data_IF_849519702566
#
_entry.id   IF_849519702566
#
_cell.length_a   1.000
_cell.length_b   1.000
_cell.length_c   1.000
_cell.angle_alpha   90.00
_cell.angle_beta   90.00
_cell.angle_gamma   90.00
#
_symmetry.space_group_name_H-M   'P 1'
#
loop_
_entity.id
_entity.type
_entity.pdbx_description
1 polymer ?
#
# COMPACT_ATOMS: atom_id res chain seq x y z
N UNK A 1 -3.11 18.23 -41.29
CA UNK A 1 -3.34 17.81 -39.70
C UNK A 1 -2.55 19.30 -39.28
N UNK A 2 -3.31 20.34 -38.64
CA UNK A 2 -3.13 21.24 -38.14
C UNK A 2 -2.95 21.49 -36.67
N UNK A 3 -1.85 22.15 -36.32
CA UNK A 3 -1.15 21.44 -35.14
C UNK A 3 -2.05 22.05 -34.34
N UNK A 4 -1.86 21.63 -32.64
CA UNK A 4 -2.82 21.92 -31.59
C UNK A 4 -2.30 23.38 -31.27
N UNK A 5 -1.23 23.98 -31.47
CA UNK A 5 -0.93 25.07 -31.31
C UNK A 5 -0.86 26.39 -32.05
N UNK A 6 -1.44 25.90 -33.39
CA UNK A 6 -2.59 26.95 -34.09
C UNK A 6 -4.04 26.86 -33.73
N UNK A 7 -4.61 25.70 -33.65
CA UNK A 7 -6.15 26.09 -33.53
C UNK A 7 -6.44 27.38 -31.93
N UNK A 8 -4.74 27.24 -31.32
CA UNK A 8 -5.21 27.91 -30.03
C UNK A 8 -5.35 29.97 -30.14
N UNK A 9 -4.79 29.90 -31.18
CA UNK A 9 -4.27 31.30 -31.59
C UNK A 9 -5.59 31.96 -32.35
N UNK A 10 -6.29 30.43 -32.76
CA UNK A 10 -7.18 31.40 -34.07
C UNK A 10 -8.72 31.34 -33.43
N UNK A 11 -8.90 30.50 -32.47
CA UNK A 11 -10.39 30.54 -31.81
C UNK A 11 -10.43 30.45 -30.22
N UNK A 12 -11.32 32.30 -30.29
CA UNK A 12 -11.84 32.21 -28.91
C UNK A 12 -12.39 30.70 -28.27
N UNK A 13 -13.10 29.99 -28.59
CA UNK A 13 -13.77 28.88 -28.23
C UNK A 13 -12.46 27.50 -27.72
N UNK A 14 -11.63 27.50 -28.22
CA UNK A 14 -10.20 26.43 -28.20
C UNK A 14 -9.91 27.13 -26.50
N UNK A 15 -9.22 28.37 -26.97
CA UNK A 15 -8.77 28.54 -25.79
C UNK A 15 -9.73 28.54 -23.99
N UNK A 16 -10.74 28.91 -24.12
CA UNK A 16 -11.78 28.99 -23.12
C UNK A 16 -12.04 27.70 -22.68
N UNK A 17 -12.69 26.58 -23.46
CA UNK A 17 -12.29 24.87 -23.22
C UNK A 17 -10.77 24.68 -22.74
N UNK A 18 -9.79 25.13 -23.31
CA UNK A 18 -8.68 24.30 -22.76
C UNK A 18 -8.39 24.64 -21.30
N UNK A 19 -8.73 26.04 -21.34
CA UNK A 19 -8.13 26.78 -19.51
C UNK A 19 -9.38 25.63 -18.41
N UNK A 20 -10.78 25.53 -18.61
CA UNK A 20 -11.56 24.65 -18.13
C UNK A 20 -11.34 23.43 -17.94
N UNK A 21 -10.97 22.50 -19.50
CA UNK A 21 -10.23 21.12 -19.34
C UNK A 21 -9.18 21.57 -18.26
N UNK A 22 -8.19 21.87 -18.34
CA UNK A 22 -6.75 22.33 -17.77
C UNK A 22 -7.53 22.48 -16.11
N UNK A 23 -8.16 23.52 -15.65
CA UNK A 23 -8.29 23.52 -14.45
C UNK A 23 -9.06 22.70 -13.94
N UNK A 24 -10.21 21.63 -14.48
CA UNK A 24 -10.74 20.41 -14.04
C UNK A 24 -10.01 19.67 -14.24
N UNK A 25 -8.68 19.12 -14.59
CA UNK A 25 -7.26 18.65 -14.46
C UNK A 25 -6.96 18.86 -13.18
N UNK A 26 -6.35 19.77 -13.03
CA UNK A 26 -5.95 20.35 -11.65
C UNK A 26 -6.65 20.10 -10.15
N UNK A 27 -8.15 20.03 -10.52
CA UNK A 27 -8.86 19.99 -9.27
C UNK A 27 -9.13 18.06 -9.40
N UNK A 28 -8.88 17.52 -10.26
CA UNK A 28 -9.02 16.01 -9.84
C UNK A 28 -7.92 15.40 -9.45
N UNK A 29 -6.74 16.23 -9.86
CA UNK A 29 -5.69 15.92 -9.14
C UNK A 29 -5.12 15.91 -8.00
N UNK A 30 -5.78 17.19 -7.49
CA UNK A 30 -5.78 17.76 -6.05
C UNK A 30 -6.31 16.62 -5.45
N UNK A 31 -7.87 16.58 -5.56
CA UNK A 31 -8.85 15.52 -4.65
C UNK A 31 -8.25 14.13 -4.61
N UNK A 32 -7.53 13.82 -5.67
CA UNK A 32 -7.63 12.38 -5.98
C UNK A 32 -5.97 11.81 -5.10
N UNK A 33 -4.90 13.14 -5.25
CA UNK A 33 -4.08 12.92 -4.46
C UNK A 33 -4.51 13.06 -2.93
N UNK A 34 -4.97 14.01 -2.34
CA UNK A 34 -5.40 13.76 -1.16
C UNK A 34 -6.66 12.73 -0.77
N UNK A 35 -7.17 12.16 -1.57
CA UNK A 35 -7.77 10.59 -1.39
C UNK A 35 -6.92 9.98 -0.89
N UNK A 36 -5.78 9.83 -2.17
CA UNK A 36 -4.84 8.45 -1.82
C UNK A 36 -4.16 8.19 -0.58
N UNK A 37 -4.02 9.77 -0.35
CA UNK A 37 -3.06 9.47 0.89
C UNK A 37 -3.80 9.55 2.31
N UNK A 38 -5.28 9.80 2.08
CA UNK A 38 -6.32 9.47 3.31
C UNK A 38 -6.68 7.75 3.34
N UNK A 39 -6.88 7.41 2.56
CA UNK A 39 -7.04 6.13 2.31
C UNK A 39 -5.99 5.36 2.67
N UNK A 40 -4.70 5.51 1.93
CA UNK A 40 -3.33 4.72 2.39
C UNK A 40 -3.08 4.75 3.72
N UNK A 41 -2.96 6.13 4.18
CA UNK A 41 -2.58 6.00 5.78
C UNK A 41 -3.33 5.29 6.70
N UNK A 42 -4.77 6.18 6.50
CA UNK A 42 -5.55 5.12 7.12
C UNK A 42 -6.01 3.53 7.20
N UNK A 43 -6.28 2.75 6.13
CA UNK A 43 -5.89 1.54 6.14
C UNK A 43 -4.62 1.04 6.58
N UNK A 44 -3.17 1.51 6.20
CA UNK A 44 -1.97 0.66 6.52
C UNK A 44 -1.86 1.07 8.27
N UNK A 45 -2.19 1.99 9.18
CA UNK A 45 -2.53 2.65 10.33
C UNK A 45 -2.94 1.45 10.90
N UNK A 46 -4.31 1.59 11.04
CA UNK A 46 -5.29 0.42 11.05
C UNK A 46 -4.55 -0.99 11.14
N UNK A 47 -3.98 -1.52 9.90
CA UNK A 47 -3.59 -2.71 9.75
C UNK A 47 -2.60 -3.13 10.80
N UNK A 48 -1.60 -1.54 10.87
CA UNK A 48 -0.27 -1.85 11.71
C UNK A 48 -0.68 -2.04 12.91
N UNK A 49 -1.44 -1.44 13.55
CA UNK A 49 -2.37 -1.33 14.82
C UNK A 49 -2.55 -3.22 15.02
N UNK A 50 -3.56 -3.18 14.22
CA UNK A 50 -3.88 -5.24 14.42
C UNK A 50 -2.92 -5.97 14.08
N UNK A 51 -1.72 -5.66 13.38
CA UNK A 51 -0.87 -6.56 13.06
C UNK A 51 0.32 -6.84 14.58
N UNK A 52 0.46 -5.86 15.01
CA UNK A 52 1.19 -5.07 16.15
C UNK A 52 0.64 -6.19 17.67
N UNK A 53 -0.73 -5.82 17.37
CA UNK A 53 -1.49 -6.81 18.35
C UNK A 53 -1.73 -7.99 18.40
N UNK A 54 -1.89 -8.57 17.07
CA UNK A 54 -1.70 -9.82 17.10
C UNK A 54 -0.48 -10.95 17.25
N UNK A 55 0.54 -9.94 16.57
CA UNK A 55 1.52 -10.72 16.68
C UNK A 55 2.35 -10.86 18.10
N UNK A 56 2.00 -9.23 19.41
CA UNK A 56 1.95 -9.53 20.73
C UNK A 56 1.42 -10.60 21.17
N UNK A 57 0.13 -10.72 20.10
CA UNK A 57 -1.12 -12.35 21.23
C UNK A 57 -0.58 -13.59 20.69
N UNK A 58 0.43 -13.61 19.82
CA UNK A 58 0.96 -14.94 19.17
C UNK A 58 1.91 -14.91 19.74
N UNK A 59 3.17 -14.01 20.11
CA UNK A 59 4.33 -14.21 20.92
C UNK A 59 3.95 -14.97 22.19
N UNK A 60 2.90 -14.15 23.02
CA UNK A 60 2.65 -14.40 24.30
C UNK A 60 1.81 -16.04 24.10
N UNK A 61 1.07 -16.02 23.14
CA UNK A 61 1.06 -17.82 23.21
C UNK A 61 1.74 -18.82 23.11
N UNK A 62 3.13 -18.23 22.31
CA UNK A 62 4.24 -19.15 21.61
C UNK A 62 4.90 -18.98 23.15
N UNK A 63 5.23 -18.20 23.94
CA UNK A 63 6.17 -17.73 24.82
C UNK A 63 5.08 -18.73 26.17
N UNK A 64 4.06 -19.06 26.57
CA UNK A 64 3.48 -20.05 27.39
C UNK A 64 3.42 -21.23 27.26
N UNK A 65 2.93 -21.35 25.94
CA UNK A 65 3.47 -23.37 25.48
C UNK A 65 4.83 -23.25 25.74
N UNK A 66 6.00 -22.82 25.03
CA UNK A 66 7.18 -22.99 25.48
C UNK A 66 7.46 -22.89 26.95
N UNK A 67 6.89 -21.65 28.01
CA UNK A 67 7.17 -22.11 29.48
C UNK A 67 6.90 -23.70 30.19
N UNK A 68 5.54 -24.08 29.41
CA UNK A 68 5.35 -24.94 30.07
C UNK A 68 5.46 -26.77 29.19
N UNK A 69 6.27 -26.29 28.42
CA UNK A 69 7.50 -27.78 27.83
C UNK A 69 8.87 -27.76 28.18
N UNK A 70 9.00 -28.88 29.53
CA UNK A 70 10.08 -29.05 30.27
C UNK A 70 11.16 -29.27 29.18
N UNK A 71 12.05 -28.81 28.43
CA UNK A 71 13.13 -28.74 27.82
C UNK A 71 14.55 -29.73 28.28
N UNK A 72 14.02 -30.82 28.00
CA UNK A 72 15.15 -31.97 28.10
C UNK A 72 16.45 -31.77 26.69
N UNK A 73 15.73 -32.37 25.60
CA UNK A 73 16.28 -32.78 24.61
C UNK A 73 16.47 -31.70 23.29
N UNK A 74 17.34 -31.59 23.16
CA UNK A 74 17.32 -31.11 21.29
C UNK A 74 16.41 -31.57 20.41
N UNK A 75 15.96 -32.42 20.23
CA UNK A 75 15.18 -32.57 18.79
C UNK A 75 13.99 -32.63 18.87
N UNK A 76 13.06 -32.52 21.02
CA UNK A 76 12.10 -32.08 21.21
C UNK A 76 12.23 -30.68 20.90
N UNK A 77 12.99 -29.88 21.02
CA UNK A 77 13.09 -28.15 20.78
C UNK A 77 13.05 -27.99 19.77
N UNK A 78 13.67 -28.40 18.46
CA UNK A 78 13.67 -28.63 17.39
C UNK A 78 11.88 -29.35 17.12
N UNK A 79 11.23 -30.39 17.43
CA UNK A 79 10.18 -30.92 17.18
C UNK A 79 8.84 -29.88 17.35
N UNK A 80 8.97 -29.23 18.95
CA UNK A 80 8.01 -27.68 18.82
C UNK A 80 8.45 -26.94 17.70
N UNK A 81 9.28 -26.28 17.63
CA UNK A 81 9.52 -25.13 16.76
C UNK A 81 9.03 -25.56 15.65
N UNK A 82 9.07 -26.74 14.89
CA UNK A 82 8.75 -27.17 13.51
C UNK A 82 7.02 -27.00 13.41
N UNK A 83 6.47 -27.27 14.92
CA UNK A 83 5.28 -27.45 14.83
C UNK A 83 4.34 -25.86 15.21
N UNK A 84 5.57 -24.86 15.67
CA UNK A 84 4.79 -23.65 15.72
C UNK A 84 5.21 -23.07 14.50
N UNK A 85 6.28 -23.48 13.66
CA UNK A 85 6.48 -22.95 12.24
C UNK A 85 5.42 -23.26 11.27
N UNK A 86 5.04 -24.55 11.96
CA UNK A 86 3.75 -25.38 10.79
C UNK A 86 1.97 -24.63 11.15
N UNK A 87 2.64 -23.77 10.57
CA UNK A 87 0.94 -22.60 10.17
C UNK A 87 0.38 -22.39 8.62
N UNK A 88 -0.61 -23.61 8.72
CA UNK A 88 -1.18 -23.32 7.67
C UNK A 88 -1.42 -22.54 6.87
N UNK A 89 -0.84 -22.28 5.51
CA UNK A 89 -0.57 -21.27 4.60
C UNK A 89 -1.47 -21.05 3.91
N UNK A 90 -2.88 -20.25 4.54
CA UNK A 90 -4.05 -19.29 4.43
C UNK A 90 -3.69 -18.59 3.32
N UNK A 91 -4.23 -19.50 2.38
CA UNK A 91 -3.93 -18.79 0.80
C UNK A 91 -4.83 -17.64 0.41
N UNK A 92 -5.97 -17.00 1.19
CA UNK A 92 -7.27 -16.60 0.53
C UNK A 92 -8.04 -15.74 2.02
N UNK A 93 -6.97 -15.85 3.27
CA UNK A 93 -7.35 -14.50 4.32
C UNK A 93 -6.39 -13.30 4.05
N UNK A 94 -7.22 -12.25 4.73
CA UNK A 94 -7.28 -11.17 5.42
C UNK A 94 -5.72 -10.71 6.07
N UNK A 95 -5.01 -11.97 7.17
CA UNK A 95 -4.23 -12.11 7.82
C UNK A 95 -3.53 -13.60 7.55
N UNK A 96 -2.98 -13.32 6.08
CA UNK A 96 -2.18 -14.16 5.69
C UNK A 96 -0.64 -14.30 6.64
N UNK A 97 -0.18 -14.92 7.83
CA UNK A 97 0.78 -14.75 8.38
C UNK A 97 1.75 -15.84 8.32
N UNK A 98 3.10 -15.35 8.44
CA UNK A 98 4.18 -15.97 8.38
C UNK A 98 4.90 -16.23 9.86
N UNK A 99 5.84 -16.86 10.21
CA UNK A 99 6.21 -16.95 11.25
C UNK A 99 7.98 -17.51 11.13
N UNK A 100 8.80 -16.44 11.78
CA UNK A 100 10.45 -16.88 11.63
C UNK A 100 11.29 -17.12 12.95
N UNK A 101 11.59 -18.19 12.98
CA UNK A 101 12.62 -18.11 14.48
C UNK A 101 14.19 -18.00 14.24
N UNK A 102 14.49 -17.32 14.96
CA UNK A 102 15.78 -17.61 14.67
C UNK A 102 16.83 -17.26 16.18
N UNK A 103 18.37 -18.19 16.11
CA UNK A 103 18.69 -18.11 17.18
C UNK A 103 19.19 -17.16 17.71
N UNK A 104 19.24 -16.59 19.03
CA UNK A 104 19.75 -14.76 19.50
C UNK A 104 21.31 -15.11 19.54
N UNK A 105 21.95 -14.66 19.03
CA UNK A 105 23.46 -14.83 19.01
C UNK A 105 24.39 -14.85 20.33
N UNK A 106 23.81 -14.77 21.55
CA UNK A 106 24.49 -15.53 22.79
C UNK A 106 24.24 -16.62 23.04
N UNK A 107 23.17 -17.58 22.44
CA UNK A 107 23.05 -19.26 22.37
C UNK A 107 23.90 -20.10 21.98
N UNK A 108 24.54 -21.00 23.13
CA UNK A 108 25.48 -21.75 23.00
C UNK A 108 24.88 -22.69 21.48
N UNK A 109 25.68 -23.31 20.79
CA UNK A 109 25.32 -23.93 19.39
C UNK A 109 24.84 -25.47 19.83
N UNK A 110 24.56 -25.99 20.73
CA UNK A 110 23.76 -26.92 21.28
C UNK A 110 22.35 -26.83 20.95
N UNK A 111 21.94 -25.60 20.90
CA UNK A 111 20.51 -25.41 21.22
C UNK A 111 20.39 -24.53 19.83
N UNK A 112 21.14 -24.03 18.58
CA UNK A 112 20.90 -23.13 17.33
C UNK A 112 19.70 -23.83 16.78
N UNK A 113 18.64 -23.16 16.54
CA UNK A 113 17.36 -23.27 15.62
C UNK A 113 17.08 -21.97 14.89
N UNK A 114 17.23 -22.09 13.71
CA UNK A 114 16.45 -21.51 12.27
C UNK A 114 15.46 -21.89 11.47
N UNK A 115 14.69 -21.62 11.05
CA UNK A 115 13.33 -21.97 10.75
C UNK A 115 12.40 -21.01 10.39
N UNK A 116 12.08 -20.78 9.53
CA UNK A 116 10.24 -20.14 8.69
C UNK A 116 9.06 -21.43 8.51
N UNK A 117 8.39 -20.19 8.47
CA UNK A 117 7.03 -21.06 8.00
C UNK A 117 6.64 -21.21 6.82
N UNK A 118 6.30 -21.81 5.53
CA UNK A 118 5.58 -21.98 4.85
C UNK A 118 6.75 -21.75 3.54
N UNK A 119 7.92 -22.69 3.90
CA UNK A 119 9.11 -21.88 2.85
C UNK A 119 9.41 -20.52 2.17
N UNK A 120 9.14 -19.86 3.40
CA UNK A 120 9.78 -18.08 3.44
C UNK A 120 11.53 -18.65 3.38
N UNK A 121 11.54 -17.58 2.73
CA UNK A 121 13.55 -17.07 2.49
C UNK A 121 13.61 -16.69 4.11
N UNK A 122 14.37 -17.38 4.89
CA UNK A 122 15.49 -16.47 6.31
C UNK A 122 15.20 -14.85 5.39
N UNK A 123 15.94 -14.58 4.11
CA UNK A 123 16.06 -12.91 3.97
C UNK A 123 14.95 -11.87 4.73
N UNK A 124 13.55 -12.57 4.14
CA UNK A 124 12.45 -11.86 4.52
C UNK A 124 12.34 -10.91 6.09
N UNK A 125 12.78 -11.22 6.60
CA UNK A 125 13.22 -10.99 7.60
C UNK A 125 14.91 -9.78 7.71
N UNK A 126 14.56 -8.23 7.62
CA UNK A 126 15.88 -7.28 7.15
C UNK A 126 16.62 -7.91 8.35
N UNK A 127 17.98 -7.67 8.52
CA UNK A 127 18.90 -7.69 9.44
C UNK A 127 18.82 -6.77 10.42
N UNK A 128 18.59 -5.89 10.08
CA UNK A 128 18.22 -4.06 10.20
C UNK A 128 17.15 -4.24 11.40
N UNK A 129 15.85 -5.21 10.89
CA UNK A 129 15.01 -5.34 12.13
C UNK A 129 15.56 -6.28 13.11
N UNK A 130 16.36 -7.30 12.90
CA UNK A 130 16.53 -8.54 13.81
C UNK A 130 18.04 -7.59 14.94
N UNK A 131 18.77 -7.12 14.32
CA UNK A 131 19.29 -5.57 15.14
C UNK A 131 18.83 -4.78 16.20
N UNK A 132 17.27 -4.28 15.32
CA UNK A 132 16.44 -3.46 16.43
C UNK A 132 15.77 -4.39 17.32
N UNK A 133 15.38 -5.45 16.83
CA UNK A 133 14.89 -6.70 17.98
C UNK A 133 15.75 -7.03 19.28
N UNK A 134 17.24 -7.04 18.45
CA UNK A 134 17.90 -7.53 19.47
C UNK A 134 18.71 -6.39 20.49
N UNK A 135 18.37 -5.39 19.88
CA UNK A 135 18.60 -4.19 21.22
C UNK A 135 17.60 -3.59 22.16
N UNK A 136 16.37 -4.49 21.95
CA UNK A 136 15.35 -4.40 22.75
C UNK A 136 15.84 -5.14 23.94
N UNK A 137 16.79 -4.60 24.67
CA UNK A 137 17.58 -4.90 26.23
C UNK A 137 17.01 -4.36 26.70
N UNK A 138 16.32 -4.29 28.24
CA UNK A 138 16.17 -3.76 29.68
C UNK A 138 14.99 -2.65 29.88
N UNK A 139 14.34 -1.69 28.69
CA UNK A 139 14.07 -0.86 28.99
C UNK A 139 12.67 -0.29 28.38
N UNK A 140 12.76 -0.36 26.91
CA UNK A 140 11.73 -0.22 26.12
C UNK A 140 10.82 -1.18 26.13
N UNK A 141 9.74 -1.58 25.88
CA UNK A 141 8.90 -2.25 26.04
C UNK A 141 8.11 -2.33 24.67
N UNK A 142 8.44 -1.40 23.62
CA UNK A 142 8.55 -1.14 22.33
C UNK A 142 8.38 -1.78 21.57
N UNK A 143 7.46 -2.89 21.08
CA UNK A 143 7.03 -4.08 19.87
C UNK A 143 8.32 -3.47 18.91
N UNK A 144 8.94 -3.70 18.45
CA UNK A 144 9.87 -3.44 16.35
C UNK A 144 8.91 -3.65 15.77
N UNK A 145 8.80 -2.88 14.77
CA UNK A 145 8.27 -3.28 13.52
C UNK A 145 8.27 -2.89 12.28
N UNK A 146 8.90 -3.25 11.51
CA UNK A 146 9.48 -2.86 10.10
C UNK A 146 8.94 -3.53 8.84
N UNK A 147 8.98 -2.69 7.29
CA UNK A 147 8.16 -3.03 6.32
C UNK A 147 8.87 -3.79 5.79
N UNK A 148 8.53 -5.19 5.01
CA UNK A 148 9.65 -5.86 4.44
C UNK A 148 8.71 -6.80 3.09
N UNK A 149 9.59 -7.45 2.38
CA UNK A 149 9.06 -8.00 1.46
C UNK A 149 8.71 -9.79 1.82
N UNK A 150 8.13 -10.65 1.85
CA UNK A 150 8.10 -11.90 2.04
C UNK A 150 8.57 -12.73 0.74
N UNK A 151 9.54 -13.70 0.59
CA UNK A 151 10.11 -14.14 -0.18
C UNK A 151 9.92 -15.49 0.05
N UNK A 152 9.37 -16.37 -0.91
CA UNK A 152 8.75 -17.39 -0.81
C UNK A 152 10.40 -18.18 -1.82
N UNK A 153 10.36 -19.60 -1.39
CA UNK A 153 11.10 -20.11 -2.00
C UNK A 153 11.07 -20.36 -3.18
N UNK A 154 9.68 -20.33 -3.97
CA UNK A 154 9.11 -20.75 -5.19
C UNK A 154 9.64 -19.43 -6.12
N UNK A 155 9.74 -18.32 -5.73
CA UNK A 155 10.40 -17.23 -6.57
C UNK A 155 8.86 -15.48 -5.70
N UNK A 156 8.20 -16.29 -5.03
CA UNK A 156 7.13 -15.26 -5.26
C UNK A 156 7.46 -14.92 -4.12
N UNK A 157 6.71 -13.08 -4.04
CA UNK A 157 7.23 -11.89 -3.95
C UNK A 157 6.13 -10.92 -3.24
N UNK A 158 5.86 -10.87 -2.04
CA UNK A 158 4.65 -10.21 -1.68
C UNK A 158 5.24 -9.09 -0.32
N UNK A 159 4.74 -7.70 -0.28
CA UNK A 159 5.14 -6.76 0.33
C UNK A 159 4.29 -7.19 2.02
N UNK A 160 4.99 -6.58 3.06
CA UNK A 160 4.80 -6.71 4.24
C UNK A 160 4.74 -6.19 5.32
N UNK A 161 4.59 -6.62 6.95
CA UNK A 161 4.63 -5.86 7.53
C UNK A 161 5.33 -7.15 9.00
N UNK A 162 6.72 -6.82 9.07
CA UNK A 162 7.55 -7.88 9.95
C UNK A 162 7.60 -7.28 11.20
N UNK A 163 6.83 -7.98 12.58
CA UNK A 163 7.00 -7.72 14.30
C UNK A 163 7.88 -8.41 14.71
N UNK A 164 9.01 -8.08 15.37
CA UNK A 164 10.23 -8.99 16.05
C UNK A 164 9.60 -8.77 17.86
N UNK A 165 9.89 -10.39 18.46
CA UNK A 165 9.86 -10.35 19.78
C UNK A 165 10.88 -11.59 19.88
N UNK A 166 11.01 -10.89 21.51
CA UNK A 166 12.69 -11.85 22.08
C UNK A 166 11.84 -13.25 22.60
N UNK A 167 11.91 -14.70 22.32
CA UNK A 167 11.76 -15.34 23.36
C UNK A 167 12.54 -15.96 24.43
N UNK A 168 12.38 -16.47 25.40
CA UNK A 168 13.11 -16.83 26.55
C UNK A 168 12.72 -18.16 26.79
N UNK A 169 13.83 -18.97 26.82
CA UNK A 169 13.37 -20.33 26.81
C UNK A 169 14.12 -21.23 28.39
N UNK A 170 13.45 -21.54 29.03
CA UNK A 170 14.52 -21.77 30.35
C UNK A 170 15.08 -23.02 30.07
N UNK A 171 16.40 -22.81 30.22
CA UNK A 171 17.49 -23.90 29.54
C UNK A 171 18.08 -24.00 28.08
N UNK A 172 17.64 -23.62 27.43
CA UNK A 172 17.66 -22.83 26.21
C UNK A 172 18.22 -22.20 24.66
N UNK A 173 17.67 -20.92 26.00
CA UNK A 173 18.58 -19.61 26.01
C UNK A 173 17.09 -18.53 25.06
N UNK A 174 17.42 -17.36 24.59
CA UNK A 174 16.35 -16.44 23.89
C UNK A 174 16.29 -16.98 22.65
N UNK A 175 15.52 -17.06 21.91
CA UNK A 175 15.41 -16.85 20.41
C UNK A 175 14.73 -15.58 19.96
N UNK A 176 15.28 -15.29 18.81
CA UNK A 176 14.07 -14.26 17.97
C UNK A 176 12.34 -14.45 17.59
N UNK A 177 11.92 -13.99 17.40
CA UNK A 177 10.64 -14.33 16.91
C UNK A 177 9.83 -13.12 16.34
N UNK A 178 9.59 -13.53 15.04
CA UNK A 178 9.21 -12.84 13.74
C UNK A 178 7.70 -13.30 13.55
N UNK A 179 6.72 -12.27 13.54
CA UNK A 179 5.33 -12.26 12.76
C UNK A 179 5.61 -11.78 11.45
N UNK A 180 5.34 -11.94 10.41
CA UNK A 180 5.28 -10.92 9.34
C UNK A 180 4.06 -11.03 8.54
N UNK A 181 3.29 -9.85 8.18
CA UNK A 181 1.54 -10.24 8.17
C UNK A 181 1.88 -9.78 6.66
N UNK A 182 1.20 -10.47 5.09
CA UNK A 182 1.30 -9.77 4.20
C UNK A 182 0.37 -8.90 3.86
N UNK A 183 0.51 -7.73 2.85
CA UNK A 183 -0.07 -6.75 2.73
C UNK A 183 -0.50 -6.72 1.06
N UNK A 184 -0.65 -8.19 0.39
CA UNK A 184 -0.89 -8.16 -0.73
C UNK A 184 -2.34 -8.41 -1.03
N UNK A 185 -2.98 -8.43 -0.33
CA UNK A 185 -4.47 -8.49 -0.57
C UNK A 185 -5.01 -6.57 -0.35
N UNK A 186 -4.59 -5.74 0.76
CA UNK A 186 -4.21 -4.52 0.39
C UNK A 186 -3.74 -3.53 -0.53
N UNK A 187 -2.95 -4.24 -0.94
CA UNK A 187 -1.97 -3.40 -2.56
C UNK A 187 -3.17 -3.74 -3.78
N UNK A 188 -3.82 -5.01 -3.80
CA UNK A 188 -4.83 -5.55 -4.76
C UNK A 188 -6.25 -4.47 -4.93
N UNK A 189 -6.81 -4.35 -3.42
CA UNK A 189 -7.75 -3.28 -3.28
C UNK A 189 -7.55 -2.13 -3.67
N UNK A 190 -6.07 -1.64 -3.49
CA UNK A 190 -5.73 0.15 -3.32
C UNK A 190 -5.74 -0.03 -5.25
N UNK A 191 -5.20 -1.13 -5.59
CA UNK A 191 -5.00 -0.81 -7.59
C UNK A 191 -6.27 -0.61 -8.18
N UNK A 192 -7.07 -1.23 -7.40
CA UNK A 192 -8.38 -1.37 -8.22
C UNK A 192 -8.85 -0.03 -8.33
N UNK A 193 -9.22 0.53 -6.69
CA UNK A 193 -9.92 1.72 -6.50
C UNK A 193 -9.23 2.98 -7.47
N UNK A 194 -7.89 2.99 -7.30
CA UNK A 194 -7.09 3.71 -8.09
C UNK A 194 -7.34 3.78 -10.03
N UNK A 195 -7.52 2.58 -10.16
CA UNK A 195 -8.14 2.50 -11.70
C UNK A 195 -9.41 2.82 -11.57
N UNK A 196 -10.37 2.99 -11.25
CA UNK A 196 -11.34 3.09 -11.60
C UNK A 196 -11.46 4.35 -11.05
N UNK A 197 -10.83 5.23 -10.01
CA UNK A 197 -10.58 6.62 -10.08
C UNK A 197 -10.39 7.36 -11.10
N UNK A 198 -9.38 6.98 -11.51
CA UNK A 198 -8.76 6.88 -13.19
C UNK A 198 -9.65 7.43 -14.46
N UNK A 199 -10.15 6.05 -14.15
CA UNK A 199 -11.20 6.06 -15.42
C UNK A 199 -12.00 6.87 -15.37
N UNK A 200 -12.82 7.08 -14.21
CA UNK A 200 -13.77 8.02 -14.05
C UNK A 200 -13.60 9.55 -14.27
N UNK A 201 -12.21 9.86 -13.56
CA UNK A 201 -11.42 11.13 -13.47
C UNK A 201 -11.71 11.84 -14.97
N UNK A 202 -11.11 10.88 -15.70
CA UNK A 202 -10.84 11.03 -17.52
C UNK A 202 -12.22 11.01 -17.90
N UNK A 203 -13.26 10.36 -17.69
CA UNK A 203 -14.18 10.38 -18.28
C UNK A 203 -15.44 11.37 -18.05
N UNK A 204 -15.28 11.76 -17.23
CA UNK A 204 -15.60 13.14 -16.12
C UNK A 204 -14.99 14.36 -17.06
N UNK A 205 -14.00 14.37 -17.10
CA UNK A 205 -13.32 16.02 -17.46
C UNK A 205 -13.42 15.87 -18.67
N UNK A 206 -13.55 14.47 -19.85
CA UNK A 206 -13.67 14.52 -21.31
C UNK A 206 -15.22 15.18 -21.93
N UNK A 207 -16.13 14.54 -20.90
CA UNK A 207 -17.58 14.74 -20.73
C UNK A 207 -17.86 16.74 -20.52
N UNK A 208 -17.48 16.90 -20.03
CA UNK A 208 -17.12 18.37 -19.35
C UNK A 208 -16.67 19.36 -20.41
N UNK A 209 -15.56 19.10 -21.17
CA UNK A 209 -14.71 19.63 -22.31
C UNK A 209 -16.08 19.14 -23.49
N UNK A 210 -16.15 18.09 -23.87
CA UNK A 210 -17.23 18.33 -24.73
C UNK A 210 -18.24 18.89 -24.91
N UNK A 211 -19.37 18.93 -23.35
CA UNK A 211 -20.17 19.96 -23.09
C UNK A 211 -20.07 21.21 -23.85
N UNK A 212 -19.07 21.93 -22.87
CA UNK A 212 -18.26 22.78 -23.28
C UNK A 212 -18.23 23.59 -24.60
N UNK A 213 -17.33 22.61 -25.22
CA UNK A 213 -17.01 22.71 -26.85
C UNK A 213 -18.64 22.90 -27.32
N UNK A 214 -19.43 22.08 -27.36
CA UNK A 214 -20.47 21.87 -28.29
C UNK A 214 -21.52 23.60 -27.45
N UNK A 215 -21.79 23.94 -26.36
CA UNK A 215 -22.40 24.95 -25.90
C UNK A 215 -21.59 26.39 -26.44
N UNK A 216 -20.74 26.41 -26.29
CA UNK A 216 -20.06 27.77 -27.00
C UNK A 216 -20.12 27.86 -28.33
N UNK A 217 -20.08 26.63 -29.20
CA UNK A 217 -20.02 26.33 -30.75
C UNK A 217 -21.44 26.98 -30.91
N UNK A 218 -22.43 26.47 -30.53
CA UNK A 218 -23.80 27.57 -30.52
C UNK A 218 -24.10 28.28 -29.92
N UNK A 219 -23.56 28.98 -28.98
CA UNK A 219 -23.40 30.39 -29.14
C UNK A 219 -22.78 31.34 -29.70
N UNK A 220 -22.10 30.97 -30.08
CA UNK A 220 -21.14 31.71 -31.43
C UNK A 220 -21.87 31.60 -32.63
N UNK A 221 -22.47 31.03 -33.20
CA UNK A 221 -22.84 31.14 -34.30
C UNK A 221 -23.98 32.50 -34.69
N UNK A 222 -24.72 32.41 -33.61
CA UNK A 222 -26.00 33.90 -33.95
C UNK A 222 -25.40 35.07 -33.39
N UNK A 223 -23.85 35.09 -32.59
CA UNK A 223 -23.31 36.52 -31.53
C UNK A 223 -22.92 37.21 -33.22
N UNK A 224 -22.13 36.58 -34.56
CA UNK A 224 -21.84 36.69 -35.32
C UNK A 224 -22.61 37.72 -36.58
N UNK A 225 -23.99 37.32 -36.78
CA UNK A 225 -24.94 37.55 -36.95
C UNK A 225 -25.75 38.96 -36.45
N UNK A 226 -26.04 38.93 -35.15
CA UNK A 226 -26.28 40.08 -34.78
C UNK A 226 -25.24 41.29 -34.55
N UNK A 227 -23.92 40.47 -34.91
CA UNK A 227 -22.75 41.79 -34.66
C UNK A 227 -22.91 42.66 -36.82
N UNK A 228 -23.18 41.42 -37.48
CA UNK A 228 -23.34 41.97 -38.72
C UNK A 228 -24.71 42.82 -39.01
N UNK A 229 -25.38 43.01 -38.28
CA UNK A 229 -26.95 43.91 -38.60
C UNK A 229 -26.42 45.15 -38.21
N UNK A 230 -25.72 45.01 -36.93
CA UNK A 230 -25.03 46.29 -36.13
C UNK A 230 -24.08 47.40 -37.09
N UNK A 231 -23.50 46.19 -37.87
CA UNK A 231 -22.29 46.69 -39.15
C UNK A 231 -23.62 47.64 -40.43
N UNK A 232 -24.07 46.58 -40.64
CA UNK A 232 -25.47 47.11 -42.14
C UNK A 232 -26.28 47.98 -41.25
N UNK A 233 -26.45 48.18 -40.38
CA UNK A 233 -27.58 49.51 -39.36
C UNK A 233 -26.68 50.86 -39.59
N UNK A 234 -25.28 50.27 -39.45
CA UNK A 234 -24.22 51.87 -39.51
C UNK A 234 -24.00 52.30 -40.84
N UNK A 235 -23.78 51.45 -41.36
CA UNK A 235 -23.59 51.44 -42.69
C UNK A 235 -24.31 52.09 -43.57
N UNK A 236 -25.86 52.28 -43.12
CA UNK A 236 -27.01 53.38 -44.26
C UNK A 236 -27.70 52.36 -45.24
N UNK A 237 -27.56 51.23 -45.14
CA UNK A 237 -28.70 50.58 -46.38
C UNK A 237 -29.62 50.21 -45.70
N UNK A 238 -31.04 51.45 -45.78
CA UNK A 238 -31.77 51.32 -45.29
C UNK A 238 -32.52 51.86 -46.44
N UNK A 239 -32.96 50.85 -47.26
CA UNK A 239 -34.06 50.35 -48.22
C UNK A 239 -35.49 49.91 -47.47
#
# INVERSE_FOLDING_TARGET
>A
MTSPFKAWNSSLVFRVTSTIVALSFIIIWLLGSALYNQISSGIFDEKLKLSILDAQSTARNTQLQLTFSQYQDKAALKLIFSEILAVPPKTFESAARELAIFTYKDTGSRYRFDGTSNLLEPKSVPESLREKTRAVSTTDSSTKWERTDLQYVDGKVEPAIAVGHILTIKGAGKYEFYVLFSLAQQSRTMSLILNYLWLTGIALTLLIGLITFFVLRRLISPIRDAARVAEELTAGNLE
#
